data_IF_208783526574
#
_entry.id   IF_208783526574
#
_cell.length_a   1.000
_cell.length_b   1.000
_cell.length_c   1.000
_cell.angle_alpha   90.00
_cell.angle_beta   90.00
_cell.angle_gamma   90.00
#
_symmetry.space_group_name_H-M   'P 1'
#
loop_
_entity.id
_entity.type
_entity.pdbx_description
1 polymer ?
#
# COMPACT_ATOMS: atom_id res chain seq x y z
N UNK A 1 0.73 -8.41 15.23
CA UNK A 1 1.34 -9.29 14.29
C UNK A 1 0.05 -9.93 13.01
N UNK A 2 0.90 -9.41 11.73
CA UNK A 2 0.32 -9.74 10.75
C UNK A 2 0.67 -10.65 9.88
N UNK A 3 -0.16 -11.92 9.60
CA UNK A 3 0.35 -12.98 8.90
C UNK A 3 0.67 -12.59 7.55
N UNK A 4 1.88 -13.14 7.39
CA UNK A 4 1.89 -13.26 5.42
C UNK A 4 1.97 -14.62 5.01
N UNK A 5 1.08 -14.35 3.66
CA UNK A 5 1.10 -15.51 2.60
C UNK A 5 1.91 -15.49 1.49
N UNK A 6 2.81 -16.60 0.96
CA UNK A 6 3.43 -16.52 -0.02
C UNK A 6 2.80 -17.17 -0.96
N UNK A 7 2.24 -16.42 -2.04
CA UNK A 7 1.34 -16.90 -3.04
C UNK A 7 2.28 -16.45 -4.78
N UNK A 8 2.31 -16.97 -5.43
CA UNK A 8 3.06 -16.77 -6.77
C UNK A 8 3.85 -15.80 -6.37
N UNK A 9 4.86 -16.20 -5.85
CA UNK A 9 6.30 -16.02 -5.46
C UNK A 9 6.17 -14.47 -4.62
N UNK A 10 4.92 -14.09 -4.38
CA UNK A 10 5.13 -12.91 -3.62
C UNK A 10 4.80 -12.93 -2.29
N UNK A 11 4.79 -12.09 -1.65
CA UNK A 11 4.34 -12.02 -0.03
C UNK A 11 2.65 -10.86 0.34
N UNK A 12 1.92 -11.68 0.46
CA UNK A 12 0.43 -11.08 0.74
C UNK A 12 0.27 -10.85 2.34
N UNK A 13 -0.53 -9.89 2.78
CA UNK A 13 -1.40 -10.31 3.88
C UNK A 13 -2.79 -9.22 3.31
N UNK A 14 -3.38 -9.55 4.74
CA UNK A 14 -4.97 -9.02 4.75
C UNK A 14 -4.83 -7.88 5.76
N UNK A 15 -5.23 -6.58 5.62
CA UNK A 15 -5.42 -6.01 6.81
C UNK A 15 -6.48 -4.77 6.39
N UNK A 16 -6.91 -4.35 7.33
CA UNK A 16 -7.90 -3.15 7.58
C UNK A 16 -7.66 -1.77 7.26
N UNK A 17 -7.83 -0.90 6.44
CA UNK A 17 -7.56 0.59 5.66
C UNK A 17 -8.65 1.11 5.59
N UNK A 18 -8.53 2.34 6.71
CA UNK A 18 -9.52 3.60 7.04
C UNK A 18 -8.95 4.89 6.10
N UNK A 19 -9.41 5.01 5.38
CA UNK A 19 -8.90 6.08 3.61
C UNK A 19 -10.36 7.03 3.45
N UNK A 20 -10.18 8.27 3.58
CA UNK A 20 -11.33 9.02 3.11
C UNK A 20 -12.76 8.80 3.71
N UNK A 21 -12.61 8.47 5.11
CA UNK A 21 -13.67 7.99 5.86
C UNK A 21 -14.68 6.73 5.64
N UNK A 22 -13.53 5.65 4.84
CA UNK A 22 -14.27 4.65 4.45
C UNK A 22 -13.26 3.34 5.06
N UNK A 23 -13.94 2.48 5.70
CA UNK A 23 -13.28 1.29 5.86
C UNK A 23 -13.27 0.42 4.69
N UNK A 24 -12.30 -0.20 4.47
CA UNK A 24 -11.62 -1.41 3.79
C UNK A 24 -11.17 -2.23 4.24
N UNK A 25 -11.74 -3.93 3.75
CA UNK A 25 -10.77 -4.93 4.51
C UNK A 25 -10.55 -5.32 2.93
N UNK A 26 -9.13 -5.44 3.23
CA UNK A 26 -8.33 -5.30 1.98
C UNK A 26 -7.65 -6.77 2.22
N UNK A 27 -7.79 -7.89 1.30
CA UNK A 27 -7.42 -9.16 1.34
C UNK A 27 -6.35 -9.45 0.42
N UNK A 28 -6.41 -8.73 -0.49
CA UNK A 28 -4.70 -9.02 -1.45
C UNK A 28 -3.88 -7.59 -1.55
N UNK A 29 -2.87 -7.92 0.36
CA UNK A 29 -1.94 -6.68 0.25
C UNK A 29 -1.06 -7.49 -0.28
N UNK A 30 0.15 -6.56 -0.92
CA UNK A 30 1.19 -7.22 -1.45
C UNK A 30 1.99 -6.16 -0.40
N UNK A 31 3.03 -6.97 0.10
CA UNK A 31 4.51 -6.34 0.98
C UNK A 31 5.21 -6.22 -0.41
N UNK A 32 6.04 -4.91 -0.63
CA UNK A 32 7.03 -5.36 -1.88
C UNK A 32 7.98 -4.32 -1.32
N UNK A 33 8.98 -4.92 -0.58
CA UNK A 33 10.34 -3.65 -0.35
C UNK A 33 11.18 -3.60 -1.37
N UNK A 34 10.85 -3.92 -2.73
CA UNK A 34 11.76 -3.38 -4.36
C UNK A 34 10.43 -2.31 -4.49
N UNK A 35 9.82 -1.56 -4.10
CA UNK A 35 8.90 -0.42 -4.80
C UNK A 35 9.19 0.61 -3.87
N UNK A 36 9.49 1.48 -4.55
CA UNK A 36 9.82 2.51 -3.54
C UNK A 36 8.23 3.14 -3.20
N UNK A 37 7.61 3.21 -3.85
CA UNK A 37 5.79 3.91 -3.36
C UNK A 37 4.80 3.33 -3.72
N UNK A 38 4.00 3.14 -2.38
CA UNK A 38 2.82 2.68 -2.10
C UNK A 38 1.26 3.09 -2.83
N UNK A 39 1.33 1.86 -3.67
CA UNK A 39 0.35 2.18 -4.94
C UNK A 39 -1.26 1.20 -4.41
N UNK A 40 -2.32 2.40 -3.93
CA UNK A 40 -3.50 1.95 -3.97
C UNK A 40 -4.44 1.64 -5.15
N UNK A 41 -5.24 0.14 -5.04
CA UNK A 41 -6.49 0.30 -6.25
C UNK A 41 -7.43 1.38 -6.92
N UNK A 42 -7.41 1.86 -7.80
CA UNK A 42 -7.98 2.87 -8.63
C UNK A 42 -9.64 2.89 -7.99
N UNK A 43 -9.68 1.48 -8.13
CA UNK A 43 -11.25 0.61 -7.83
C UNK A 43 -11.88 1.19 -6.11
N UNK A 44 -10.86 1.62 -5.40
CA UNK A 44 -11.48 2.19 -3.96
C UNK A 44 -11.13 3.70 -4.10
N UNK A 45 -10.84 4.39 -4.74
CA UNK A 45 -10.57 5.73 -5.00
C UNK A 45 -11.54 6.62 -5.81
N UNK A 46 -11.64 7.74 -5.18
CA UNK A 46 -12.79 8.74 -5.90
C UNK A 46 -11.96 9.56 -6.41
N UNK A 47 -12.38 10.03 -7.44
CA UNK A 47 -11.60 11.17 -8.00
C UNK A 47 -11.91 12.58 -8.25
N UNK A 48 -11.24 13.68 -7.52
CA UNK A 48 -11.81 14.96 -7.34
C UNK A 48 -11.80 16.01 -8.11
N UNK A 49 -10.48 15.51 -9.08
CA UNK A 49 -9.84 16.56 -9.56
C UNK A 49 -8.84 16.93 -9.09
N UNK A 50 -8.03 16.39 -7.96
CA UNK A 50 -7.09 17.19 -7.69
C UNK A 50 -5.64 16.44 -7.40
N UNK A 51 -5.97 15.20 -7.99
CA UNK A 51 -4.62 14.64 -8.13
C UNK A 51 -3.46 14.77 -9.19
N UNK A 52 -2.44 14.33 -8.36
CA UNK A 52 -1.03 14.74 -9.18
C UNK A 52 -0.60 13.78 -10.64
N UNK A 53 -0.48 14.45 -11.79
CA UNK A 53 0.07 13.04 -12.64
C UNK A 53 1.67 13.15 -12.61
N UNK A 54 2.10 12.07 -11.94
CA UNK A 54 4.03 12.11 -11.94
C UNK A 54 4.18 11.02 -12.48
N UNK A 55 5.50 11.13 -12.89
CA UNK A 55 6.22 9.80 -13.34
C UNK A 55 6.96 8.90 -12.17
N UNK A 56 6.75 7.63 -12.21
CA UNK A 56 7.60 6.63 -11.16
C UNK A 56 8.09 6.38 -11.72
N UNK A 57 9.45 6.16 -11.13
CA UNK A 57 10.44 5.61 -11.72
C UNK A 57 11.02 3.86 -11.25
N UNK A 58 10.98 2.70 -11.86
CA UNK A 58 10.66 1.81 -11.61
C UNK A 58 11.88 0.42 -12.68
N UNK A 59 12.03 -0.91 -11.97
CA UNK A 59 13.12 -1.24 -12.64
C UNK A 59 12.95 -1.55 -14.41
N UNK A 60 11.47 -1.15 -14.63
CA UNK A 60 11.10 -1.85 -16.03
C UNK A 60 11.09 -0.03 -16.78
N UNK A 61 11.65 0.95 -16.25
CA UNK A 61 11.44 2.07 -16.62
C UNK A 61 10.60 3.24 -16.29
N UNK A 62 9.58 4.16 -16.79
CA UNK A 62 9.07 5.04 -16.20
C UNK A 62 7.47 5.04 -16.20
N UNK A 63 7.01 4.38 -15.39
CA UNK A 63 4.95 5.08 -15.73
C UNK A 63 4.70 5.89 -14.93
N UNK A 64 3.86 6.84 -15.92
CA UNK A 64 3.08 7.91 -15.40
C UNK A 64 1.77 7.40 -14.45
N UNK A 65 1.83 7.79 -12.97
CA UNK A 65 0.91 7.72 -11.64
C UNK A 65 -0.13 8.22 -11.45
N UNK A 66 -0.92 8.66 -10.96
CA UNK A 66 -1.45 9.60 -10.34
C UNK A 66 -1.95 9.30 -8.74
N UNK A 67 -1.04 10.63 -8.38
CA UNK A 67 -0.96 10.66 -6.94
C UNK A 67 -1.93 11.52 -5.93
N UNK A 68 -2.92 10.64 -5.48
CA UNK A 68 -3.15 11.55 -4.18
C UNK A 68 -3.04 11.77 -3.07
N UNK A 69 -3.01 12.70 -2.71
CA UNK A 69 -2.86 13.54 -0.67
C UNK A 69 -4.42 13.14 -0.32
N UNK A 70 -3.94 12.62 0.96
CA UNK A 70 -4.50 11.86 1.55
C UNK A 70 -4.52 12.82 3.66
N UNK A 71 -5.28 13.04 4.37
CA UNK A 71 -4.40 13.96 5.47
C UNK A 71 -4.27 12.94 6.81
N UNK A 72 -5.03 11.69 6.24
CA UNK A 72 -4.50 10.49 7.19
C UNK A 72 -5.03 9.55 6.55
N UNK A 73 -4.44 8.19 6.69
CA UNK A 73 -4.75 6.96 6.78
C UNK A 73 -4.47 5.98 8.16
N UNK A 74 -5.66 4.93 8.35
CA UNK A 74 -5.30 4.15 9.53
C UNK A 74 -5.33 2.79 9.03
N UNK A 75 -4.58 2.20 9.48
CA UNK A 75 -3.87 0.27 8.99
C UNK A 75 -4.87 -0.02 10.30
N UNK A 76 -5.52 -1.46 10.58
CA UNK A 76 -5.88 -2.09 11.63
C UNK A 76 -6.31 -1.20 12.71
N UNK A 77 -7.20 -0.16 12.60
CA UNK A 77 -7.88 0.76 13.48
C UNK A 77 -6.49 0.95 14.47
N UNK A 78 -5.07 1.68 14.13
CA UNK A 78 -4.22 1.94 15.24
C UNK A 78 -3.06 2.54 15.14
N UNK A 79 -2.60 1.70 12.99
CA UNK A 79 -1.26 2.36 12.55
C UNK A 79 -2.08 3.75 11.92
N UNK A 80 -1.84 4.87 12.58
CA UNK A 80 -1.91 6.08 11.59
C UNK A 80 -1.35 7.08 11.54
N UNK A 81 -1.30 7.33 10.07
CA UNK A 81 -0.43 7.67 9.21
C UNK A 81 -0.76 9.35 8.55
N UNK A 82 0.06 10.53 8.65
CA UNK A 82 -0.90 11.69 8.54
C UNK A 82 -0.27 12.32 7.42
N UNK A 83 -0.72 13.22 6.47
CA UNK A 83 -0.02 14.06 5.52
C UNK A 83 0.68 12.80 4.43
N UNK A 84 0.01 11.89 4.37
CA UNK A 84 0.77 10.49 2.82
C UNK A 84 0.04 11.32 1.76
N UNK A 85 1.14 10.79 0.68
CA UNK A 85 0.67 10.58 -1.24
C UNK A 85 0.91 9.27 -1.25
N UNK A 86 0.03 8.97 -1.60
CA UNK A 86 -0.11 7.57 -2.04
C UNK A 86 -0.66 7.70 -3.84
N UNK A 87 -0.08 6.62 -4.59
CA UNK A 87 0.15 6.48 -5.89
C UNK A 87 -1.49 5.75 -6.55
N UNK A 88 -2.17 6.51 -7.39
CA UNK A 88 -3.40 5.52 -7.46
C UNK A 88 -3.42 5.09 -8.62
N UNK A 89 -3.36 3.53 -8.83
CA UNK A 89 -3.56 3.35 -10.51
C UNK A 89 -4.37 2.22 -10.67
N UNK A 90 -4.67 1.45 -11.61
CA UNK A 90 -4.96 0.04 -11.63
C UNK A 90 -3.66 -1.05 -11.73
N UNK A 91 -4.59 -1.90 -10.66
CA UNK A 91 -3.08 -3.06 -10.66
C UNK A 91 -3.34 -3.90 -11.80
N UNK A 92 -3.30 -4.51 -12.58
CA UNK A 92 -3.58 -6.01 -13.30
C UNK A 92 -2.33 -6.35 -13.74
N UNK A 93 -1.93 -7.79 -12.44
CA UNK A 93 -0.46 -8.19 -12.09
C UNK A 93 -1.06 -9.58 -12.66
N UNK A 94 -1.81 -9.96 -13.65
CA UNK A 94 -2.72 -11.38 -13.17
C UNK A 94 -3.11 -11.88 -11.95
N UNK A 95 -3.02 -11.28 -10.55
CA UNK A 95 -3.66 -11.32 -9.60
C UNK A 95 -4.35 -9.69 -9.18
N UNK A 96 -5.60 -9.93 -8.47
CA UNK A 96 -6.06 -9.06 -7.78
C UNK A 96 -5.49 -8.56 -6.57
N UNK A 97 -4.78 -7.28 -6.89
CA UNK A 97 -4.06 -6.17 -5.76
C UNK A 97 -4.87 -5.05 -5.03
N UNK A 98 -5.20 -5.18 -3.83
CA UNK A 98 -5.88 -4.12 -3.94
C UNK A 98 -5.09 -2.96 -3.52
N UNK A 99 -3.60 -3.27 -2.33
CA UNK A 99 -2.42 -2.10 -1.97
C UNK A 99 -1.76 -3.08 -2.09
N UNK A 100 -0.48 -1.75 -2.83
CA UNK A 100 0.99 -2.66 -2.52
C UNK A 100 1.36 -1.61 -1.62
N UNK A 101 2.20 -2.36 -0.49
CA UNK A 101 2.84 -1.41 0.15
C UNK A 101 4.34 -1.49 0.13
N UNK A 102 4.72 -0.05 -0.44
CA UNK A 102 6.31 -0.10 -0.74
C UNK A 102 6.74 0.61 0.34
N UNK A 103 8.45 0.95 0.21
CA UNK A 103 9.09 1.24 1.38
C UNK A 103 8.87 2.48 1.89
N UNK A 104 8.22 3.16 1.38
CA UNK A 104 7.75 4.88 2.31
C UNK A 104 6.79 4.13 2.91
N UNK A 105 5.71 3.75 3.00
CA UNK A 105 4.85 3.23 4.19
C UNK A 105 5.07 2.24 5.17
N UNK A 106 6.45 1.15 4.69
CA UNK A 106 6.89 0.35 5.24
C UNK A 106 7.98 1.53 6.44
N UNK A 107 8.85 2.24 5.75
CA UNK A 107 9.93 3.10 6.65
C UNK A 107 8.92 4.08 7.44
N UNK A 108 7.80 4.20 7.43
CA UNK A 108 7.10 5.32 8.25
C UNK A 108 6.28 4.23 9.42
N UNK A 109 6.05 3.25 9.04
CA UNK A 109 5.53 1.94 10.09
C UNK A 109 6.44 1.20 10.63
N UNK A 110 7.74 1.76 10.47
CA UNK A 110 9.29 0.88 10.96
C UNK A 110 8.92 -0.65 10.88
N UNK A 111 8.16 -0.97 10.05
CA UNK A 111 8.26 -2.70 9.75
C UNK A 111 9.45 -3.11 9.98
N UNK A 112 9.16 -4.44 10.47
CA UNK A 112 9.76 -5.67 10.51
C UNK A 112 9.22 -6.91 9.69
N UNK A 113 9.87 -7.46 9.10
CA UNK A 113 9.51 -8.49 7.95
C UNK A 113 9.54 -9.77 8.62
N UNK A 114 9.40 -10.64 8.94
CA UNK A 114 10.22 -12.13 9.37
C UNK A 114 9.49 -12.82 8.42
N UNK A 115 10.33 -13.43 7.35
CA UNK A 115 10.27 -14.58 6.30
C UNK A 115 10.52 -15.62 7.24
N UNK A 116 10.77 -16.01 8.07
CA UNK A 116 11.30 -17.34 8.89
C UNK A 116 9.82 -17.57 9.35
N UNK A 117 8.93 -16.82 10.45
CA UNK A 117 7.87 -16.45 10.86
C UNK A 117 6.73 -16.00 10.33
N UNK A 118 6.85 -15.84 8.95
CA UNK A 118 5.91 -15.01 8.06
C UNK A 118 4.52 -14.63 8.37
N UNK A 119 5.48 -13.45 9.10
CA UNK A 119 4.53 -12.42 9.86
C UNK A 119 5.17 -10.85 9.77
N UNK A 120 4.10 -10.04 9.87
CA UNK A 120 5.13 -8.44 9.70
C UNK A 120 4.28 -8.19 10.67
N UNK A 121 5.28 -6.75 11.16
CA UNK A 121 4.76 -6.49 12.53
C UNK A 121 5.01 -4.73 12.53
N UNK A 122 4.26 -3.71 12.89
CA UNK A 122 4.42 -2.62 12.51
C UNK A 122 4.52 -2.07 13.91
N UNK A 123 5.39 -0.35 13.96
CA UNK A 123 5.83 0.26 15.41
C UNK A 123 5.19 1.61 15.43
N UNK A 124 4.35 1.77 16.20
CA UNK A 124 3.55 3.56 16.14
C UNK A 124 4.58 4.57 15.52
N UNK A 125 4.25 5.43 15.10
CA UNK A 125 5.95 6.62 15.20
C UNK A 125 5.79 7.22 16.73
#
# INVERSE_FOLDING_TARGET
>A
MINLRYQSKLLFCSLDLTIANKLLHLKNVLIDTGSATTLINSDYIHFDGNEELINVHGVGGYESVLMKHFESISINNGYNIYDVLLCVGEMDYGIDIDLLIGLDLLKILKADISIKNMCLEFSEC
#
